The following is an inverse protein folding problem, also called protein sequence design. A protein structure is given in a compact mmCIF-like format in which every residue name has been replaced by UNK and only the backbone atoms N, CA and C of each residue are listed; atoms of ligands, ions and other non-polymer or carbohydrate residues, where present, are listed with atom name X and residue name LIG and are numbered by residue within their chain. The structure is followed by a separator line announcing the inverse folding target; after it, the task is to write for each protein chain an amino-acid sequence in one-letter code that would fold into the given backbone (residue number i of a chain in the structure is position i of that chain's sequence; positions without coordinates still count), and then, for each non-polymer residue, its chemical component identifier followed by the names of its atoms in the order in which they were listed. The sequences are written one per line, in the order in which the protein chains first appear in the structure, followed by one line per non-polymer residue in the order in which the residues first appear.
data_IF_163807930091
#
_entry.id   IF_163807930091
#
_cell.length_a   1.000
_cell.length_b   1.000
_cell.length_c   1.000
_cell.angle_alpha   90.00
_cell.angle_beta   90.00
_cell.angle_gamma   90.00
#
_symmetry.space_group_name_H-M   'P 1'
#
loop_
_entity.id
_entity.type
_entity.pdbx_description
1 polymer ?
#
# COMPACT_ATOMS: atom_id res chain seq x y z
N UNK A 1 16.71 -9.21 -5.28
CA UNK A 1 17.14 -10.00 -4.15
C UNK A 1 15.53 -9.94 -3.90
N UNK A 2 14.99 -11.16 -3.66
CA UNK A 2 14.05 -11.58 -2.56
C UNK A 2 13.67 -11.49 -1.71
N UNK A 3 13.52 -10.95 -0.67
CA UNK A 3 13.75 -11.42 0.68
C UNK A 3 13.18 -12.08 1.58
N UNK A 4 12.01 -12.44 1.32
CA UNK A 4 10.52 -13.63 1.87
C UNK A 4 10.04 -13.74 0.82
N UNK A 5 9.69 -15.69 0.84
CA UNK A 5 8.56 -15.90 0.26
C UNK A 5 7.25 -15.90 1.18
N UNK A 6 5.55 -15.19 0.87
CA UNK A 6 4.60 -15.50 1.79
C UNK A 6 3.79 -16.60 1.24
N UNK A 7 3.34 -17.32 2.18
CA UNK A 7 1.95 -18.29 1.11
C UNK A 7 0.55 -17.26 2.10
N UNK A 8 -0.39 -16.87 1.06
CA UNK A 8 -1.82 -16.91 1.23
C UNK A 8 -1.98 -18.05 1.76
N UNK A 9 -3.08 -17.52 3.37
CA UNK A 9 -3.70 -18.09 4.23
C UNK A 9 -5.21 -17.58 3.99
N UNK A 10 -6.28 -18.66 4.17
CA UNK A 10 -7.81 -17.86 4.44
C UNK A 10 -7.99 -17.10 6.00
N UNK A 11 -8.27 -16.03 6.35
CA UNK A 11 -8.60 -15.70 7.15
C UNK A 11 -10.35 -15.44 7.35
N UNK A 12 -10.77 -16.19 8.00
CA UNK A 12 -12.26 -16.40 8.23
C UNK A 12 -13.01 -16.15 6.58
N UNK A 13 -14.00 -14.92 6.08
CA UNK A 13 -14.30 -14.76 4.57
C UNK A 13 -12.93 -14.08 3.75
N UNK A 14 -11.50 -13.96 4.28
CA UNK A 14 -10.85 -13.49 3.29
C UNK A 14 -9.69 -14.09 3.56
N UNK A 15 -8.41 -13.68 2.82
CA UNK A 15 -7.56 -14.18 2.74
C UNK A 15 -6.30 -13.22 3.03
N UNK A 16 -5.18 -13.63 3.53
CA UNK A 16 -4.25 -13.16 4.05
C UNK A 16 -2.93 -13.79 4.01
N UNK A 17 -1.45 -12.86 4.56
CA UNK A 17 -0.48 -13.26 4.48
C UNK A 17 0.05 -12.88 5.99
N UNK A 18 0.87 -13.96 6.40
CA UNK A 18 1.96 -13.44 7.42
C UNK A 18 2.62 -12.64 7.51
N UNK A 19 2.97 -11.74 7.79
CA UNK A 19 4.47 -11.25 7.79
C UNK A 19 5.23 -11.22 9.04
N UNK A 20 6.45 -12.06 8.71
CA UNK A 20 7.32 -12.36 9.63
C UNK A 20 8.64 -11.14 9.95
N UNK A 21 9.16 -11.32 11.71
CA UNK A 21 9.22 -10.64 12.14
C UNK A 21 10.63 -9.51 11.67
N UNK A 22 11.00 -10.03 10.15
CA UNK A 22 12.01 -9.47 9.57
C UNK A 22 11.32 -8.70 8.25
N UNK A 23 10.19 -8.56 8.49
CA UNK A 23 9.51 -7.75 7.26
C UNK A 23 8.48 -6.81 8.27
N UNK A 24 8.38 -6.89 9.29
CA UNK A 24 8.08 -6.20 10.74
C UNK A 24 8.94 -5.23 10.78
N UNK A 25 10.15 -5.21 11.00
CA UNK A 25 11.22 -4.31 11.24
C UNK A 25 11.89 -3.74 9.87
N UNK A 26 11.92 -4.16 8.72
CA UNK A 26 12.23 -3.32 7.81
C UNK A 26 10.83 -2.42 7.42
N UNK A 27 9.78 -2.61 7.75
CA UNK A 27 8.29 -1.33 7.90
C UNK A 27 8.52 -0.92 9.04
N UNK A 28 9.30 -0.99 10.06
CA UNK A 28 9.24 -0.11 11.09
C UNK A 28 7.55 -0.57 11.43
N UNK A 29 7.02 -1.28 11.88
CA UNK A 29 5.86 -1.81 12.58
C UNK A 29 5.40 -2.91 13.34
N UNK A 30 4.56 -2.99 14.07
CA UNK A 30 4.35 -4.03 15.08
C UNK A 30 2.81 -4.32 14.90
N UNK A 31 2.29 -5.54 15.47
CA UNK A 31 0.96 -5.92 15.80
C UNK A 31 -0.01 -5.12 16.04
N UNK A 32 -1.37 -4.69 15.40
CA UNK A 32 -2.03 -4.10 15.28
C UNK A 32 -2.05 -2.39 14.81
N UNK A 33 -0.75 -1.98 14.29
CA UNK A 33 -0.44 -1.01 13.03
C UNK A 33 -1.17 -1.37 11.63
N UNK A 34 -1.64 -0.39 11.48
CA UNK A 34 -2.02 -0.53 9.60
C UNK A 34 -1.03 -0.05 8.81
N UNK A 35 -1.08 -0.62 7.49
CA UNK A 35 -0.54 -1.00 6.45
C UNK A 35 -0.98 -0.20 5.21
N UNK A 36 -0.71 0.84 4.25
CA UNK A 36 -1.56 0.73 3.05
C UNK A 36 -0.75 0.02 2.27
N UNK A 37 -1.67 0.06 1.30
CA UNK A 37 -1.69 -0.30 0.28
C UNK A 37 -1.47 -0.14 -1.04
N UNK A 38 -0.50 -0.09 -2.11
CA UNK A 38 -0.35 0.97 -3.24
C UNK A 38 0.00 0.15 -4.67
N UNK A 39 -0.82 0.61 -5.37
CA UNK A 39 -0.46 -0.33 -6.81
C UNK A 39 0.69 0.20 -7.53
N UNK A 40 1.81 -0.29 -7.80
CA UNK A 40 2.96 -0.15 -8.86
C UNK A 40 2.85 -1.16 -10.33
N UNK A 41 3.77 -0.33 -11.13
CA UNK A 41 3.61 -1.25 -12.41
C UNK A 41 4.01 -2.20 -12.05
N UNK A 42 4.16 -2.89 -11.39
CA UNK A 42 4.93 -4.04 -10.91
C UNK A 42 4.34 -5.09 -10.06
N UNK A 43 3.30 -4.17 -9.52
CA UNK A 43 2.87 -5.03 -8.82
C UNK A 43 1.93 -3.96 -7.31
N UNK A 44 2.17 -4.68 -6.08
CA UNK A 44 1.61 -4.16 -5.43
C UNK A 44 2.84 -3.77 -4.41
N UNK A 45 2.47 -2.50 -2.99
CA UNK A 45 3.52 -2.03 -2.53
C UNK A 45 2.80 -1.82 -0.78
N UNK A 46 3.50 -2.05 0.15
CA UNK A 46 3.02 -1.77 1.56
C UNK A 46 4.01 -1.02 1.83
N UNK A 47 3.56 0.05 2.62
CA UNK A 47 4.12 1.39 3.33
C UNK A 47 3.06 1.23 5.07
N UNK A 48 4.19 1.76 6.08
CA UNK A 48 3.30 2.00 7.25
C UNK A 48 2.39 3.05 6.87
N UNK A 49 1.43 3.08 7.98
CA UNK A 49 0.00 3.38 7.75
C UNK A 49 0.93 4.84 8.94
N UNK A 50 0.44 6.09 7.88
CA UNK A 50 0.81 7.46 7.76
C UNK A 50 -0.54 8.41 8.22
N UNK A 51 -1.19 8.61 9.41
CA UNK A 51 -2.10 9.51 9.91
C UNK A 51 -1.99 10.60 8.56
N UNK A 52 -1.33 11.70 9.07
CA UNK A 52 -0.73 13.04 8.14
C UNK A 52 -0.79 12.27 6.84
N UNK A 53 -0.25 11.06 6.34
CA UNK A 53 0.14 10.74 4.68
C UNK A 53 -1.71 10.24 4.12
N UNK A 54 -2.31 10.08 4.97
CA UNK A 54 -3.72 9.63 4.68
C UNK A 54 -4.66 10.66 4.06
N UNK A 55 -4.71 11.52 4.76
CA UNK A 55 -5.41 13.14 4.78
C UNK A 55 -5.05 13.57 3.45
N UNK A 56 -3.93 13.64 3.00
CA UNK A 56 -3.24 13.99 1.84
C UNK A 56 -3.43 13.18 0.61
N UNK A 57 -3.73 11.83 0.99
CA UNK A 57 -4.08 11.07 -0.44
C UNK A 57 -5.36 11.28 -0.83
N UNK A 58 -6.19 11.36 0.39
CA UNK A 58 -7.81 11.66 0.16
C UNK A 58 -7.60 12.91 -0.55
N UNK A 59 -7.21 14.09 -0.33
CA UNK A 59 -6.58 15.36 -1.40
C UNK A 59 -6.33 15.21 -2.86
N UNK A 60 -5.00 13.99 -3.06
CA UNK A 60 -4.59 13.84 -4.26
C UNK A 60 -5.68 12.78 -5.26
N UNK A 61 -6.25 11.96 -4.14
CA UNK A 61 -7.29 11.29 -4.99
C UNK A 61 -8.68 12.39 -5.70
N UNK A 62 -9.05 13.43 -5.12
CA UNK A 62 -10.18 13.95 -5.16
C UNK A 62 -9.45 14.73 -6.54
N UNK A 63 -7.94 15.56 -6.45
CA UNK A 63 -7.25 16.49 -7.54
C UNK A 63 -7.42 15.44 -8.97
N UNK A 64 -6.53 14.42 -8.68
CA UNK A 64 -6.41 13.11 -9.46
C UNK A 64 -8.12 12.77 -10.15
N UNK A 65 -9.29 13.05 -9.74
CA UNK A 65 -10.37 12.59 -9.98
C UNK A 65 -10.57 13.87 -10.86
N UNK A 66 -10.78 15.40 -10.69
CA UNK A 66 -11.03 16.28 -11.24
C UNK A 66 -9.86 16.46 -12.34
N UNK A 67 -9.06 16.03 -12.36
CA UNK A 67 -7.81 16.38 -13.61
C UNK A 67 -7.67 15.49 -14.32
N UNK A 68 -8.38 14.38 -14.25
CA UNK A 68 -7.92 13.13 -14.97
C UNK A 68 -7.98 13.59 -16.63
N UNK A 69 -8.71 14.40 -16.88
CA UNK A 69 -7.91 15.21 -18.53
C UNK A 69 -6.68 16.09 -18.82
N UNK A 70 -6.32 16.58 -17.82
CA UNK A 70 -4.96 16.80 -18.07
C UNK A 70 -3.94 16.21 -17.75
N UNK A 71 -3.73 15.87 -16.28
CA UNK A 71 -2.77 14.41 -16.59
C UNK A 71 -2.33 13.68 -17.21
N UNK A 72 -3.89 13.59 -18.50
CA UNK A 72 -3.46 12.68 -19.41
C UNK A 72 -3.30 12.85 -20.65
N UNK A 73 -3.19 14.72 -20.57
CA UNK A 73 -2.21 15.20 -21.82
C UNK A 73 -1.05 15.73 -21.54
N UNK A 74 -0.51 15.49 -20.11
CA UNK A 74 0.84 15.86 -19.65
C UNK A 74 2.07 14.19 -20.03
N UNK A 75 1.02 12.85 -20.05
CA UNK A 75 2.11 11.83 -20.44
C UNK A 75 1.69 11.34 -21.06
N UNK A 76 1.65 12.42 -22.24
CA UNK A 76 1.85 12.12 -24.40
C UNK A 76 3.46 13.02 -24.14
#
# INVERSE_FOLDING_TARGET
MAIAALTIRAIGNSSGVVLPKELLELLNVKQGDKLFVMRTPEGIALKPYDEDFAEQMDLAREIMREDRNILRELAK
#
